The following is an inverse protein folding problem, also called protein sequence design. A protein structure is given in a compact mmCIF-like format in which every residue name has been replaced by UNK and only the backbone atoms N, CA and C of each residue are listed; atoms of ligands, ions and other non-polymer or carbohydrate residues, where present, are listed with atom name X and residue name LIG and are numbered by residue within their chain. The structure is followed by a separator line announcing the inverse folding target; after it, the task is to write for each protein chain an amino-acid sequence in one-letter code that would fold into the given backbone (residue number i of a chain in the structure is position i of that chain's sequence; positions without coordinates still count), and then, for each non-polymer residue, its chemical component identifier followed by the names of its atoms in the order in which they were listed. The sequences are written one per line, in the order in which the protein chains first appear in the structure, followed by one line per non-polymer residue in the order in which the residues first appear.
data_IF_370481789342
#
_entry.id   IF_370481789342
#
_cell.length_a   1.000
_cell.length_b   1.000
_cell.length_c   1.000
_cell.angle_alpha   90.00
_cell.angle_beta   90.00
_cell.angle_gamma   90.00
#
_symmetry.space_group_name_H-M   'P 1'
#
loop_
_entity.id
_entity.type
_entity.pdbx_description
1 polymer ?
#
# COMPACT_ATOMS: atom_id res chain seq x y z
N UNK A 1 -24.95 -1.50 -11.41
CA UNK A 1 -26.07 -1.57 -11.04
C UNK A 1 -26.05 -2.08 -9.32
N UNK A 2 -26.38 -1.79 -8.00
CA UNK A 2 -26.35 -1.65 -6.69
C UNK A 2 -27.35 -2.65 -6.98
N UNK A 3 -27.45 -3.66 -6.00
CA UNK A 3 -28.87 -4.43 -5.67
C UNK A 3 -29.57 -3.65 -5.19
N UNK A 4 -29.82 -2.68 -4.57
CA UNK A 4 -30.69 -2.10 -4.41
C UNK A 4 -31.19 -1.00 -5.69
N UNK A 5 -30.60 -0.42 -6.41
CA UNK A 5 -31.14 0.22 -7.45
C UNK A 5 -31.48 -0.56 -8.24
N UNK A 6 -31.58 -2.07 -8.23
CA UNK A 6 -32.18 -3.32 -8.69
C UNK A 6 -33.31 -3.61 -8.57
N UNK A 7 -33.60 -3.12 -7.46
CA UNK A 7 -35.02 -3.37 -6.83
C UNK A 7 -35.77 -2.37 -7.00
N UNK A 8 -35.35 -1.46 -7.06
CA UNK A 8 -35.81 -0.26 -7.37
C UNK A 8 -36.45 -0.24 -9.33
N UNK A 9 -35.64 -0.47 -10.06
CA UNK A 9 -35.63 -0.78 -11.00
C UNK A 9 -37.23 -1.79 -11.31
N UNK A 10 -36.98 -3.33 -10.62
CA UNK A 10 -38.28 -3.90 -10.98
C UNK A 10 -39.23 -3.06 -10.52
N UNK A 11 -39.38 -2.33 -9.27
CA UNK A 11 -40.46 -1.68 -9.14
C UNK A 11 -40.83 -0.85 -9.68
N UNK A 12 -40.39 0.12 -10.35
CA UNK A 12 -40.35 1.22 -10.85
C UNK A 12 -40.53 1.36 -12.31
N UNK A 13 -39.43 0.40 -13.34
CA UNK A 13 -39.37 0.64 -14.38
C UNK A 13 -40.00 -0.30 -15.55
N UNK A 14 -41.42 -0.05 -16.56
CA UNK A 14 -41.79 -0.71 -17.14
C UNK A 14 -40.95 -2.11 -17.69
N UNK A 15 -40.19 -1.89 -18.20
CA UNK A 15 -39.21 -2.72 -18.82
C UNK A 15 -39.05 -4.00 -18.11
N UNK A 16 -39.11 -3.74 -16.56
CA UNK A 16 -38.07 -4.34 -15.66
C UNK A 16 -39.69 -5.54 -15.24
N UNK A 17 -40.24 -4.77 -14.76
CA UNK A 17 -42.11 -5.48 -14.62
C UNK A 17 -42.46 -6.24 -15.92
N UNK A 18 -42.07 -5.73 -17.16
CA UNK A 18 -42.78 -6.69 -17.98
C UNK A 18 -41.28 -8.10 -17.98
N UNK A 19 -40.55 -7.79 -17.94
CA UNK A 19 -39.16 -9.54 -17.93
C UNK A 19 -40.23 -10.17 -16.14
N UNK A 20 -40.49 -9.86 -15.40
CA UNK A 20 -40.82 -10.22 -13.96
C UNK A 20 -42.28 -11.05 -14.63
N UNK A 21 -43.29 -10.98 -15.86
CA UNK A 21 -44.35 -11.63 -15.77
C UNK A 21 -45.12 -11.55 -15.18
N UNK A 22 -45.52 -10.50 -14.26
CA UNK A 22 -46.56 -10.64 -12.67
C UNK A 22 -45.86 -11.08 -12.18
N UNK A 23 -44.48 -11.68 -11.55
CA UNK A 23 -43.77 -12.17 -10.16
C UNK A 23 -43.47 -10.55 -9.65
N UNK A 24 -43.24 -10.95 -8.11
CA UNK A 24 -42.93 -9.92 -7.44
C UNK A 24 -41.75 -9.46 -7.53
N UNK A 25 -41.40 -8.08 -7.48
CA UNK A 25 -39.87 -7.54 -7.58
C UNK A 25 -39.03 -8.39 -6.27
N UNK A 26 -37.65 -8.78 -6.89
CA UNK A 26 -37.04 -9.37 -5.69
C UNK A 26 -36.59 -8.16 -4.50
N UNK A 27 -36.44 -8.41 -3.54
CA UNK A 27 -36.01 -7.54 -2.72
C UNK A 27 -34.23 -7.62 -2.44
N UNK A 28 -33.67 -6.63 -2.14
CA UNK A 28 -32.17 -6.32 -2.90
C UNK A 28 -31.21 -7.39 -1.77
N UNK A 29 -31.75 -8.19 -0.68
CA UNK A 29 -31.17 -8.80 -0.33
C UNK A 29 -31.19 -10.61 -1.23
N UNK A 30 -32.02 -10.42 -1.74
CA UNK A 30 -32.05 -11.76 -2.34
C UNK A 30 -31.66 -11.23 -3.29
N UNK A 31 -31.77 -10.67 -4.80
CA UNK A 31 -30.81 -10.06 -5.45
C UNK A 31 -28.89 -10.63 -5.15
N UNK A 32 -29.00 -10.04 -3.44
CA UNK A 32 -27.13 -10.53 -3.26
C UNK A 32 -27.27 -11.37 -2.91
N UNK A 33 -28.02 -12.12 -2.28
CA UNK A 33 -28.09 -13.99 -2.26
C UNK A 33 -27.61 -14.26 -3.12
N UNK A 34 -28.71 -14.69 -4.57
CA UNK A 34 -28.39 -14.59 -5.65
C UNK A 34 -27.13 -14.38 -6.33
N UNK A 35 -26.63 -13.11 -6.54
CA UNK A 35 -25.41 -12.36 -6.62
C UNK A 35 -24.18 -13.56 -5.93
N UNK A 36 -24.32 -13.74 -4.92
CA UNK A 36 -22.96 -13.98 -3.91
C UNK A 36 -23.36 -15.62 -4.52
N UNK A 37 -24.17 -16.24 -4.42
CA UNK A 37 -24.22 -17.99 -4.01
C UNK A 37 -24.61 -18.50 -5.40
N UNK A 38 -25.21 -18.26 -6.19
CA UNK A 38 -25.53 -18.79 -7.60
C UNK A 38 -24.44 -17.99 -8.82
N UNK A 39 -24.55 -16.82 -9.01
CA UNK A 39 -23.66 -15.77 -9.88
C UNK A 39 -22.32 -16.08 -9.62
N UNK A 40 -21.84 -17.01 -9.52
CA UNK A 40 -20.05 -17.43 -8.84
C UNK A 40 -19.67 -16.97 -10.48
N UNK A 41 -18.32 -16.93 -10.03
CA UNK A 41 -16.76 -16.43 -11.05
C UNK A 41 -17.79 -17.63 -12.54
N UNK A 42 -17.53 -18.96 -11.95
CA UNK A 42 -17.47 -20.05 -12.58
C UNK A 42 -18.98 -20.46 -13.51
N UNK A 43 -20.15 -19.97 -12.66
CA UNK A 43 -21.26 -19.46 -13.29
C UNK A 43 -21.22 -18.65 -14.15
N UNK A 44 -20.86 -17.13 -13.86
CA UNK A 44 -20.13 -16.25 -15.14
C UNK A 44 -19.50 -16.83 -16.59
N UNK A 45 -18.51 -17.07 -16.28
CA UNK A 45 -18.10 -17.92 -17.72
C UNK A 45 -18.64 -18.95 -18.23
N UNK A 46 -19.79 -19.74 -17.61
CA UNK A 46 -20.63 -21.05 -18.34
C UNK A 46 -21.85 -20.32 -19.23
N UNK A 47 -22.49 -19.40 -18.47
CA UNK A 47 -23.07 -18.38 -19.43
C UNK A 47 -22.50 -17.77 -20.46
N UNK A 48 -21.12 -17.05 -20.00
CA UNK A 48 -20.60 -16.53 -21.20
C UNK A 48 -19.91 -18.04 -22.20
N UNK A 49 -19.57 -18.80 -21.95
CA UNK A 49 -19.06 -20.10 -23.02
C UNK A 49 -20.62 -20.04 -23.92
N UNK A 50 -21.65 -20.55 -22.68
CA UNK A 50 -23.08 -20.76 -23.87
C UNK A 50 -23.44 -19.60 -24.69
N UNK A 51 -23.08 -18.35 -24.11
CA UNK A 51 -23.48 -17.52 -25.32
C UNK A 51 -22.54 -17.14 -26.42
N UNK A 52 -21.34 -17.16 -26.28
CA UNK A 52 -20.39 -17.49 -27.47
C UNK A 52 -20.77 -18.73 -28.59
N UNK A 53 -21.26 -19.63 -27.87
CA UNK A 53 -21.52 -20.75 -28.73
C UNK A 53 -22.92 -21.00 -29.21
N UNK A 54 -23.86 -20.42 -28.74
CA UNK A 54 -25.03 -20.12 -29.40
C UNK A 54 -24.75 -18.88 -30.49
N UNK A 55 -24.21 -18.07 -30.12
CA UNK A 55 -23.62 -16.95 -31.04
C UNK A 55 -22.87 -17.25 -32.81
N UNK A 56 -22.13 -17.94 -31.96
CA UNK A 56 -21.14 -18.99 -33.40
C UNK A 56 -22.20 -19.86 -34.12
N UNK A 57 -22.73 -20.61 -33.30
CA UNK A 57 -24.04 -21.92 -34.23
C UNK A 57 -25.22 -21.09 -35.23
N UNK A 58 -25.72 -19.58 -34.73
CA UNK A 58 -26.33 -18.55 -35.69
C UNK A 58 -25.68 -17.95 -36.51
N UNK A 59 -23.96 -18.01 -36.74
CA UNK A 59 -23.52 -17.32 -37.29
C UNK A 59 -23.61 -15.44 -37.22
N UNK A 60 -23.57 -15.19 -36.29
CA UNK A 60 -23.48 -14.22 -35.54
C UNK A 60 -22.15 -13.64 -34.99
N UNK A 61 -21.23 -14.67 -35.04
CA UNK A 61 -19.94 -14.56 -34.03
C UNK A 61 -18.76 -15.30 -35.51
N UNK A 62 -17.54 -14.98 -35.87
CA UNK A 62 -16.40 -15.79 -35.99
C UNK A 62 -16.12 -15.85 -34.99
N UNK A 63 -15.05 -17.43 -34.67
CA UNK A 63 -14.55 -17.42 -33.92
C UNK A 63 -12.67 -17.99 -34.36
N UNK A 64 -12.30 -17.08 -35.60
CA UNK A 64 -11.11 -17.21 -36.21
C UNK A 64 -10.25 -15.89 -35.47
N UNK A 65 -10.88 -15.49 -35.06
CA UNK A 65 -10.30 -14.00 -34.48
C UNK A 65 -10.60 -13.77 -33.15
N UNK A 66 -9.58 -13.95 -32.07
CA UNK A 66 -10.75 -12.76 -30.62
C UNK A 66 -9.30 -11.63 -30.31
N UNK A 67 -10.50 -10.45 -29.74
CA UNK A 67 -9.78 -8.87 -29.53
C UNK A 67 -9.86 -8.90 -28.46
N UNK A 68 -8.64 -9.02 -27.09
CA UNK A 68 -8.43 -9.00 -26.07
C UNK A 68 -8.21 -7.76 -25.54
N UNK A 69 -9.41 -6.82 -25.65
CA UNK A 69 -9.33 -5.24 -24.45
C UNK A 69 -9.04 -5.27 -23.43
N UNK A 70 -7.64 -4.89 -22.97
CA UNK A 70 -7.21 -4.32 -21.23
C UNK A 70 -7.83 -3.30 -20.86
N UNK A 71 -9.30 -3.49 -20.00
CA UNK A 71 -9.70 -2.87 -19.44
C UNK A 71 -9.20 -2.00 -17.75
N UNK A 72 -9.40 -0.61 -18.73
CA UNK A 72 -8.31 0.08 -17.30
C UNK A 72 -8.93 -0.08 -15.81
N UNK A 73 -8.72 -0.64 -14.99
CA UNK A 73 -8.95 -0.70 -13.74
C UNK A 73 -8.31 0.57 -13.04
N UNK A 74 -8.59 1.80 -12.50
CA UNK A 74 -8.42 2.49 -11.23
C UNK A 74 -8.70 1.99 -10.13
N UNK A 75 -7.01 2.25 -9.74
CA UNK A 75 -7.07 1.92 -8.41
C UNK A 75 -7.82 3.02 -7.41
N UNK A 76 -7.76 2.16 -6.36
CA UNK A 76 -8.40 3.51 -5.35
C UNK A 76 -7.30 4.29 -4.66
N UNK A 77 -6.47 5.08 -5.22
CA UNK A 77 -5.27 5.46 -5.37
C UNK A 77 -4.83 6.96 -5.37
N UNK A 78 -4.87 7.73 -4.41
CA UNK A 78 -4.67 9.45 -4.42
C UNK A 78 -3.24 9.67 -4.81
N UNK A 79 -3.39 10.79 -5.87
CA UNK A 79 -2.48 11.06 -7.36
C UNK A 79 -1.37 11.67 -6.05
N UNK A 80 -1.36 12.13 -5.47
CA UNK A 80 0.09 12.48 -4.50
C UNK A 80 0.19 11.72 -3.75
N UNK A 81 0.10 10.74 -3.12
CA UNK A 81 0.68 9.49 -2.20
C UNK A 81 1.39 8.52 -2.19
N UNK A 82 1.78 8.91 -3.91
CA UNK A 82 2.67 7.89 -4.81
C UNK A 82 4.16 8.13 -3.91
N UNK A 83 5.12 6.87 -3.92
CA UNK A 83 5.87 6.66 -3.34
C UNK A 83 7.28 5.93 -4.17
N UNK A 84 8.22 6.62 -5.01
CA UNK A 84 8.98 6.56 -5.99
C UNK A 84 10.11 5.67 -4.99
N UNK A 85 10.97 4.30 -5.61
CA UNK A 85 11.86 3.56 -5.40
C UNK A 85 13.16 4.31 -5.67
N UNK A 86 13.22 4.80 -6.51
CA UNK A 86 14.80 5.57 -7.12
C UNK A 86 14.33 6.86 -5.66
N UNK A 87 13.86 7.42 -5.51
CA UNK A 87 13.96 8.79 -4.81
C UNK A 87 13.85 8.32 -3.40
N UNK A 88 13.19 7.42 -2.61
CA UNK A 88 13.24 6.94 -1.58
C UNK A 88 14.76 6.01 -1.48
N UNK A 89 15.16 5.34 -2.89
CA UNK A 89 16.85 5.07 -2.29
C UNK A 89 17.80 6.18 -2.39
N UNK A 90 17.46 7.18 -3.38
CA UNK A 90 18.56 8.06 -2.86
C UNK A 90 18.43 8.90 -2.05
N UNK A 91 17.27 9.08 -1.25
CA UNK A 91 16.96 9.26 0.55
C UNK A 91 17.41 8.64 1.40
N UNK A 92 18.20 6.94 1.45
CA UNK A 92 18.42 6.11 2.23
C UNK A 92 20.09 6.37 2.05
N UNK A 93 20.61 6.65 1.09
CA UNK A 93 21.85 6.97 0.84
C UNK A 93 22.36 8.01 1.28
N UNK A 94 21.45 9.11 1.12
CA UNK A 94 21.62 10.46 1.90
C UNK A 94 21.65 10.44 3.24
N UNK A 95 20.59 9.46 3.48
CA UNK A 95 20.23 9.05 5.20
C UNK A 95 21.71 8.61 5.91
N UNK A 96 22.09 6.95 5.43
CA UNK A 96 23.42 6.82 5.60
C UNK A 96 24.94 7.44 5.65
N UNK A 97 25.10 8.15 4.84
CA UNK A 97 26.25 9.61 4.55
C UNK A 97 25.99 10.46 5.80
N UNK A 98 25.25 11.19 6.00
CA UNK A 98 25.06 11.78 7.45
C UNK A 98 25.00 10.97 8.67
N UNK A 99 24.40 9.69 8.68
CA UNK A 99 24.94 9.10 9.85
C UNK A 99 26.19 8.60 10.19
N UNK A 100 27.31 8.16 8.85
CA UNK A 100 28.72 7.72 9.01
C UNK A 100 29.36 9.49 9.47
N UNK A 101 28.92 10.55 8.73
CA UNK A 101 29.22 11.75 9.21
C UNK A 101 29.10 12.42 10.76
N UNK A 102 27.77 12.36 11.19
CA UNK A 102 27.71 12.82 12.30
C UNK A 102 27.79 12.09 13.63
N UNK A 103 27.75 10.54 13.45
CA UNK A 103 27.53 9.75 14.33
C UNK A 103 28.66 9.38 15.39
N UNK A 104 30.19 9.56 14.41
CA UNK A 104 31.19 9.63 15.52
C UNK A 104 31.26 10.47 16.40
N UNK A 105 31.66 11.34 15.60
CA UNK A 105 31.47 12.84 16.79
C UNK A 105 30.79 12.74 17.98
N UNK A 106 29.70 12.45 17.39
CA UNK A 106 28.21 12.07 18.82
C UNK A 106 28.25 11.16 19.76
N UNK A 107 29.33 10.39 19.65
CA UNK A 107 29.19 8.78 19.57
C UNK A 107 30.53 9.26 20.69
N UNK A 108 31.63 9.97 20.26
CA UNK A 108 32.97 10.57 21.49
C UNK A 108 32.15 11.42 22.26
N UNK A 109 31.38 12.60 22.16
CA UNK A 109 30.94 13.56 22.70
C UNK A 109 30.48 12.83 23.97
N UNK A 110 29.82 11.62 24.23
CA UNK A 110 29.16 10.51 25.04
C UNK A 110 29.99 10.04 25.59
N UNK A 111 31.22 9.55 24.98
CA UNK A 111 32.44 8.69 25.25
C UNK A 111 31.87 7.06 25.56
N UNK A 112 30.91 6.93 24.16
CA UNK A 112 30.44 5.76 23.98
C UNK A 112 30.82 5.06 22.71
N UNK A 113 31.85 3.94 23.10
CA UNK A 113 32.39 3.43 22.02
C UNK A 113 31.45 1.99 21.18
N UNK A 114 31.16 1.91 20.12
CA UNK A 114 30.23 1.56 19.06
C UNK A 114 30.99 1.25 17.60
N UNK A 115 30.94 0.43 16.87
CA UNK A 115 31.27 0.12 15.36
C UNK A 115 30.50 0.31 14.83
N UNK A 116 31.04 1.39 13.48
CA UNK A 116 30.25 1.89 13.16
C UNK A 116 30.77 0.99 11.50
N UNK A 117 29.12 0.15 10.58
CA UNK A 117 29.92 -0.74 9.73
C UNK A 117 30.24 0.07 8.28
N UNK A 118 30.37 0.14 7.21
CA UNK A 118 30.26 0.97 6.38
C UNK A 118 28.63 0.59 5.83
N UNK A 119 27.91 -0.43 5.39
CA UNK A 119 26.82 -0.72 5.78
C UNK A 119 25.91 -0.91 6.66
N UNK A 120 25.48 0.09 7.46
CA UNK A 120 24.58 0.40 8.42
C UNK A 120 22.87 -0.04 8.37
N UNK A 121 22.43 -1.15 8.99
CA UNK A 121 21.31 -1.39 8.88
C UNK A 121 20.64 -0.84 10.00
N UNK A 122 19.16 -1.33 10.02
CA UNK A 122 18.11 -1.31 10.79
C UNK A 122 18.70 -1.77 12.34
N UNK A 123 19.17 -3.14 12.09
CA UNK A 123 19.81 -3.75 13.29
C UNK A 123 20.81 -3.15 14.68
N UNK A 124 21.92 -2.51 13.07
CA UNK A 124 22.73 -2.07 13.99
C UNK A 124 22.54 -0.58 14.81
N UNK A 125 21.32 -0.05 14.68
CA UNK A 125 21.02 1.50 15.12
C UNK A 125 20.29 0.98 16.29
N UNK A 126 19.43 -0.45 16.07
CA UNK A 126 18.48 -1.31 17.19
C UNK A 126 19.48 -1.26 18.03
N UNK A 127 20.81 -1.69 17.48
CA UNK A 127 21.45 -2.10 19.18
C UNK A 127 22.05 -1.00 19.90
N UNK A 128 22.56 0.01 18.90
CA UNK A 128 22.68 1.32 19.66
C UNK A 128 21.83 1.80 20.52
N UNK A 129 20.84 1.83 19.87
CA UNK A 129 19.52 2.52 20.35
C UNK A 129 19.70 1.82 21.95
N UNK A 130 19.57 0.72 21.63
CA UNK A 130 19.45 -0.09 23.60
C UNK A 130 20.56 0.40 23.93
N UNK A 131 21.74 0.07 23.85
CA UNK A 131 22.71 0.92 24.69
C UNK A 131 22.75 2.03 25.08
N UNK A 132 22.10 3.07 24.29
CA UNK A 132 21.99 4.38 24.72
C UNK A 132 21.21 4.26 25.87
N UNK A 133 19.71 3.59 25.96
CA UNK A 133 19.12 3.71 26.78
C UNK A 133 19.50 3.45 28.27
N UNK A 134 20.21 1.87 28.02
CA UNK A 134 20.90 1.70 29.47
C UNK A 134 21.92 2.79 29.98
N UNK A 135 22.53 3.04 29.16
CA UNK A 135 23.37 4.34 29.61
C UNK A 135 22.18 5.07 30.43
N UNK A 136 21.40 5.77 30.01
CA UNK A 136 20.58 6.83 30.28
C UNK A 136 19.85 6.68 31.54
N UNK A 137 19.24 4.95 31.86
CA UNK A 137 18.85 4.48 32.96
C UNK A 137 20.36 4.55 34.21
N UNK A 138 21.84 3.63 34.00
CA UNK A 138 22.22 3.39 34.78
C UNK A 138 22.46 5.54 35.37
N UNK A 139 22.83 6.40 34.11
CA UNK A 139 23.00 7.53 35.18
C UNK A 139 21.80 8.38 35.59
N UNK A 140 20.78 7.40 35.50
CA UNK A 140 19.65 8.11 36.06
C UNK A 140 18.79 9.45 35.32
N UNK A 141 19.18 9.43 34.24
CA UNK A 141 19.15 11.20 33.52
C UNK A 141 17.26 11.01 33.05
N UNK A 142 16.49 12.19 33.70
CA UNK A 142 15.07 12.64 33.78
C UNK A 142 14.91 12.84 32.07
N UNK A 143 14.24 12.41 31.41
CA UNK A 143 14.20 13.26 29.88
C UNK A 143 13.53 14.56 30.12
N UNK A 144 14.31 15.60 29.85
CA UNK A 144 13.76 17.26 29.41
C UNK A 144 13.07 17.33 28.14
N UNK A 145 11.80 17.71 28.15
CA UNK A 145 10.80 18.03 27.09
C UNK A 145 10.98 19.68 26.66
N UNK A 146 10.76 19.60 25.33
CA UNK A 146 11.61 20.76 24.61
C UNK A 146 12.41 20.78 23.77
N UNK A 147 12.67 21.71 23.07
CA UNK A 147 14.09 22.37 22.36
C UNK A 147 15.24 23.51 23.06
N UNK A 148 15.38 23.23 24.04
CA UNK A 148 16.02 24.06 25.34
C UNK A 148 18.03 23.54 25.31
N UNK A 149 18.29 24.75 25.59
CA UNK A 149 19.82 23.70 25.97
C UNK A 149 20.14 22.95 27.35
N UNK A 150 19.16 22.45 28.04
CA UNK A 150 18.93 21.66 28.70
C UNK A 150 18.97 19.97 28.81
N UNK A 151 18.86 19.50 27.49
CA UNK A 151 19.25 18.58 27.13
C UNK A 151 20.65 18.06 27.52
N UNK A 152 20.86 17.07 28.09
CA UNK A 152 22.13 16.36 28.29
C UNK A 152 22.83 15.79 26.76
N UNK A 153 23.64 15.83 26.66
CA UNK A 153 24.25 15.04 25.13
C UNK A 153 24.02 13.62 24.87
N UNK A 154 23.88 12.60 26.07
CA UNK A 154 23.20 11.40 25.99
C UNK A 154 21.51 11.76 25.34
N UNK A 155 20.79 12.59 25.82
CA UNK A 155 19.77 12.49 25.36
C UNK A 155 19.28 13.10 24.12
N UNK A 156 20.39 14.09 23.65
CA UNK A 156 20.04 14.28 22.13
C UNK A 156 20.51 13.01 21.22
N UNK A 157 21.43 12.37 21.62
CA UNK A 157 22.27 10.93 20.88
C UNK A 157 20.95 10.43 20.65
N UNK A 158 20.05 9.97 22.05
CA UNK A 158 19.20 8.84 21.99
C UNK A 158 18.39 9.33 20.93
N UNK A 159 17.39 10.60 21.22
CA UNK A 159 16.71 10.92 20.05
C UNK A 159 17.06 11.68 18.75
N UNK A 160 18.11 11.45 18.63
CA UNK A 160 19.01 11.67 17.03
C UNK A 160 18.88 10.19 16.38
N UNK A 161 19.31 9.07 17.41
CA UNK A 161 19.06 7.78 17.00
C UNK A 161 17.81 7.39 16.79
N UNK A 162 17.01 7.71 17.72
CA UNK A 162 15.27 6.87 17.48
C UNK A 162 14.69 8.02 16.10
N UNK A 163 15.17 9.31 15.63
CA UNK A 163 14.41 9.86 14.27
C UNK A 163 15.29 8.83 12.99
N UNK A 164 16.84 8.83 13.47
CA UNK A 164 17.42 8.08 11.90
C UNK A 164 17.02 7.12 11.92
N UNK A 165 16.81 6.05 13.44
CA UNK A 165 16.44 4.86 13.04
C UNK A 165 14.72 4.85 12.60
N UNK A 166 13.57 5.75 12.80
CA UNK A 166 12.53 5.56 12.50
C UNK A 166 12.26 5.45 11.34
N UNK A 167 13.27 7.02 10.59
CA UNK A 167 13.39 7.26 8.88
C UNK A 167 14.19 5.81 8.37
N UNK A 168 14.57 5.44 8.95
CA UNK A 168 15.48 4.46 8.32
C UNK A 168 14.77 2.94 7.76
N UNK A 169 13.69 2.40 9.08
CA UNK A 169 12.61 1.89 9.11
C UNK A 169 11.70 1.84 7.85
N UNK A 170 11.52 3.23 7.78
CA UNK A 170 10.26 3.53 6.83
C UNK A 170 10.90 3.01 5.13
N UNK A 171 12.36 3.57 5.22
CA UNK A 171 12.63 3.56 3.62
C UNK A 171 12.74 2.30 3.52
N UNK A 172 13.23 1.59 4.81
CA UNK A 172 13.52 -0.09 4.21
C UNK A 172 12.32 -0.46 4.03
N UNK A 173 11.22 -0.42 4.79
CA UNK A 173 9.91 -0.84 4.54
C UNK A 173 9.34 -0.45 3.15
N UNK A 174 9.52 1.07 2.96
CA UNK A 174 8.90 1.40 1.90
C UNK A 174 9.79 0.76 -0.29
N UNK A 175 10.94 0.52 0.18
CA UNK A 175 11.66 -0.16 -0.51
C UNK A 175 11.27 -1.44 -0.84
N UNK A 176 10.68 -2.17 0.11
CA UNK A 176 10.40 -3.82 0.51
C UNK A 176 8.72 -3.76 -0.36
N UNK A 177 8.36 -3.09 -0.15
CA UNK A 177 6.43 -2.48 -0.79
C UNK A 177 6.96 -2.78 -1.86
N UNK A 178 7.90 -1.84 -2.40
CA UNK A 178 7.84 -1.60 -4.04
C UNK A 178 8.52 -2.74 -4.84
N UNK A 179 8.78 -3.48 -4.12
CA UNK A 179 9.48 -4.89 -4.73
C UNK A 179 10.34 -4.79 -6.50
N UNK A 180 10.00 -5.36 -7.31
CA UNK A 180 10.04 -4.97 -8.74
C UNK A 180 9.34 -4.31 -9.56
N UNK A 181 8.43 -2.98 -8.47
CA UNK A 181 7.97 -2.13 -9.17
C UNK A 181 8.75 -0.66 -8.88
N UNK A 182 8.76 -0.17 -9.68
CA UNK A 182 9.14 1.56 -9.76
C UNK A 182 8.34 2.26 -8.51
N UNK A 183 7.26 2.31 -8.21
CA UNK A 183 6.36 3.05 -7.67
C UNK A 183 5.15 2.00 -6.58
N UNK A 184 4.97 2.55 -5.39
CA UNK A 184 3.45 2.46 -4.91
C UNK A 184 2.72 3.42 -4.35
N UNK A 185 1.36 3.26 -3.80
CA UNK A 185 0.82 4.38 -3.40
C UNK A 185 0.71 4.17 -2.01
N UNK A 186 0.33 5.09 -0.94
CA UNK A 186 0.41 4.65 0.42
C UNK A 186 -0.67 4.21 0.67
N UNK A 187 -1.90 4.63 0.02
CA UNK A 187 -3.57 4.67 -0.09
C UNK A 187 -4.04 3.42 -0.15
N UNK A 188 -3.25 2.50 -1.61
CA UNK A 188 -2.85 1.28 -2.04
C UNK A 188 -1.87 0.84 -2.72
N UNK A 189 -1.40 -0.32 -1.42
CA UNK A 189 -0.11 -0.36 -1.82
C UNK A 189 0.01 -1.54 -3.15
N UNK A 190 -1.11 -1.90 -3.63
CA UNK A 190 -1.41 -2.61 -5.09
C UNK A 190 -0.90 -1.76 -6.14
N UNK A 191 -1.32 -0.29 -5.97
CA UNK A 191 -1.49 0.36 -7.30
C UNK A 191 0.03 0.95 -7.49
N UNK A 192 0.61 0.86 -8.78
CA UNK A 192 1.65 1.34 -9.51
C UNK A 192 1.27 2.50 -10.43
N UNK A 193 2.58 3.42 -9.95
CA UNK A 193 1.84 4.36 -11.26
C UNK A 193 2.10 4.40 -12.71
N UNK A 194 1.46 4.49 -13.22
CA UNK A 194 1.13 4.11 -15.24
C UNK A 194 1.32 5.86 -15.45
N UNK A 195 2.13 6.07 -16.42
CA UNK A 195 1.93 7.20 -17.17
C UNK A 195 1.33 6.66 -18.56
N UNK A 196 0.22 7.55 -18.66
CA UNK A 196 -0.68 6.95 -20.29
C UNK A 196 0.56 8.07 -21.37
N UNK A 197 0.85 7.16 -22.24
CA UNK A 197 1.59 8.18 -23.35
C UNK A 197 0.40 8.25 -23.89
N UNK A 198 -0.31 10.03 -24.07
CA UNK A 198 -0.96 10.42 -25.18
C UNK A 198 -0.19 10.79 -26.13
#
# INVERSE_FOLDING_TARGET
ISSRALEACCRENLHFIYLLEGQRAPDHNTINRFRKNILTQEAGQDILRQLVVLLHERGLLSLEAAFIDGTKIEANANKYSFVWKKATAKKTDKLLKRIHEELPAKLKEVGIRFYIPEKIAVRQLKKLRKRIRAQIEADGIAFVSGKGKRKTPLQRLSEWVDQYLAKLKQYTNDIHICGNRNSFSKTDHDATFMRIKT
#
